data_IF_492283490200
#
_entry.id   IF_492283490200
#
_cell.length_a   1.000
_cell.length_b   1.000
_cell.length_c   1.000
_cell.angle_alpha   90.00
_cell.angle_beta   90.00
_cell.angle_gamma   90.00
#
_symmetry.space_group_name_H-M   'P 1'
#
loop_
_entity.id
_entity.type
_entity.pdbx_description
1 polymer ?
#
# COMPACT_ATOMS: atom_id res chain seq x y z
N UNK A 1 15.36 -10.75 83.61
CA UNK A 1 14.90 -9.98 82.98
C UNK A 1 14.97 -9.69 81.45
N UNK A 2 14.18 -9.48 80.64
CA UNK A 2 13.68 -9.05 79.28
C UNK A 2 14.88 -9.93 78.51
N UNK A 3 14.20 -10.49 77.62
CA UNK A 3 14.21 -11.01 76.35
C UNK A 3 13.59 -10.52 75.15
N UNK A 4 14.07 -10.28 74.49
CA UNK A 4 12.70 -9.39 73.14
C UNK A 4 12.86 -10.60 71.95
N UNK A 5 11.05 -10.18 71.79
CA UNK A 5 10.79 -10.55 70.83
C UNK A 5 10.21 -10.17 69.57
N UNK A 6 11.04 -9.58 69.20
CA UNK A 6 10.61 -8.93 67.87
C UNK A 6 9.87 -9.71 66.44
N UNK A 7 8.83 -9.69 66.79
CA UNK A 7 7.91 -10.33 65.96
C UNK A 7 7.32 -9.70 64.34
N UNK A 8 8.75 -9.96 63.53
CA UNK A 8 9.18 -9.68 61.77
C UNK A 8 7.50 -10.02 61.64
N UNK A 9 6.68 -9.27 61.58
CA UNK A 9 5.39 -9.65 60.54
C UNK A 9 5.81 -9.86 59.02
N UNK A 10 6.13 -10.94 58.30
CA UNK A 10 6.59 -11.33 57.20
C UNK A 10 4.82 -11.84 56.91
N UNK A 11 4.70 -10.51 55.65
CA UNK A 11 3.69 -10.25 55.06
C UNK A 11 3.76 -11.22 54.36
N UNK A 12 3.85 -12.41 53.83
CA UNK A 12 3.69 -13.87 53.20
C UNK A 12 2.11 -13.31 52.35
N UNK A 13 2.54 -12.17 50.93
CA UNK A 13 1.74 -12.37 50.04
C UNK A 13 0.89 -13.92 49.37
N UNK A 14 -0.38 -13.65 49.05
CA UNK A 14 -1.09 -14.93 49.08
C UNK A 14 -0.46 -15.23 47.66
N UNK A 15 -0.28 -16.36 47.12
CA UNK A 15 0.23 -17.30 45.90
C UNK A 15 -0.35 -16.68 44.82
N UNK A 16 -1.61 -16.40 44.58
CA UNK A 16 -2.64 -16.13 43.97
C UNK A 16 -2.38 -14.45 43.40
N UNK A 17 -2.12 -13.40 44.55
CA UNK A 17 -2.13 -12.03 44.40
C UNK A 17 -0.40 -11.65 44.11
N UNK A 18 0.49 -12.68 44.02
CA UNK A 18 1.57 -12.80 42.80
C UNK A 18 1.70 -13.43 41.89
N UNK A 19 1.00 -13.98 41.25
CA UNK A 19 0.57 -14.78 40.07
C UNK A 19 -0.29 -13.89 39.10
N UNK A 20 -1.35 -12.65 39.80
CA UNK A 20 -1.88 -11.80 39.41
C UNK A 20 -0.78 -10.43 39.05
N UNK A 21 -0.19 -10.38 39.61
CA UNK A 21 0.72 -9.12 39.93
C UNK A 21 1.59 -9.18 38.44
N UNK A 22 2.30 -10.76 38.44
CA UNK A 22 3.10 -10.63 37.54
C UNK A 22 2.76 -10.97 35.79
N UNK A 23 0.91 -11.25 35.89
CA UNK A 23 0.17 -11.24 34.77
C UNK A 23 0.49 -9.88 34.79
N UNK A 24 -0.39 -9.13 35.84
CA UNK A 24 -0.15 -7.71 35.32
C UNK A 24 1.17 -7.11 35.01
N UNK A 25 2.22 -7.26 35.32
CA UNK A 25 3.38 -6.53 34.56
C UNK A 25 3.54 -6.96 33.52
N UNK A 26 3.36 -8.19 32.72
CA UNK A 26 3.40 -8.76 31.64
C UNK A 26 2.30 -8.33 31.00
N UNK A 27 1.43 -8.05 31.16
CA UNK A 27 0.61 -7.27 30.45
C UNK A 27 0.82 -6.02 30.13
N UNK A 28 1.10 -5.04 31.11
CA UNK A 28 1.19 -3.76 30.98
C UNK A 28 2.60 -3.90 30.11
N UNK A 29 3.45 -4.74 30.29
CA UNK A 29 4.86 -4.15 29.52
C UNK A 29 4.32 -4.54 28.07
N UNK A 30 3.23 -5.45 27.44
CA UNK A 30 2.48 -5.58 26.15
C UNK A 30 2.15 -4.21 26.16
N UNK A 31 1.44 -3.88 26.83
CA UNK A 31 0.97 -2.50 26.20
C UNK A 31 1.94 -1.82 26.15
N UNK A 32 2.91 -1.32 26.69
CA UNK A 32 3.99 -0.78 26.24
C UNK A 32 4.71 -1.01 25.39
N UNK A 33 4.72 -2.06 24.61
CA UNK A 33 5.30 -2.84 23.43
C UNK A 33 4.37 -2.12 22.61
N UNK A 34 3.16 -2.48 22.41
CA UNK A 34 2.41 -2.29 21.50
C UNK A 34 2.05 -0.69 21.24
N UNK A 35 2.28 0.42 21.89
CA UNK A 35 2.36 1.44 21.84
C UNK A 35 3.60 2.22 21.07
N UNK A 36 4.59 1.09 21.07
CA UNK A 36 6.44 1.31 20.61
C UNK A 36 5.45 0.76 18.89
N UNK A 37 5.20 -0.57 18.83
CA UNK A 37 4.91 -1.11 18.17
C UNK A 37 4.10 -0.98 16.60
N UNK A 38 2.84 -0.37 16.78
CA UNK A 38 1.85 -0.02 16.33
C UNK A 38 1.26 1.14 16.29
N UNK A 39 1.99 2.05 16.73
CA UNK A 39 1.86 3.30 16.24
C UNK A 39 1.77 3.80 14.49
N UNK A 40 1.83 3.08 13.73
CA UNK A 40 1.60 3.03 12.42
C UNK A 40 0.06 2.37 11.77
N UNK A 41 0.09 1.39 12.95
CA UNK A 41 -1.35 0.30 12.56
C UNK A 41 -2.41 1.17 12.63
N UNK A 42 -3.37 1.91 11.12
CA UNK A 42 -4.69 2.65 11.04
C UNK A 42 -5.71 1.21 12.46
N UNK A 43 -5.73 -0.32 12.35
CA UNK A 43 -6.18 -0.59 12.82
C UNK A 43 -5.89 -0.57 14.72
N UNK A 44 -4.97 0.22 15.24
CA UNK A 44 -4.71 -0.37 16.21
C UNK A 44 -5.45 0.79 17.27
N UNK A 45 -5.84 0.70 18.33
CA UNK A 45 -6.17 1.76 19.54
C UNK A 45 -4.84 2.76 19.70
N UNK A 46 -3.35 1.92 19.69
CA UNK A 46 -2.58 2.54 19.96
C UNK A 46 -2.09 3.49 18.39
N UNK A 47 -2.58 3.34 17.72
CA UNK A 47 -2.60 4.48 16.37
C UNK A 47 -2.04 5.63 16.81
N UNK A 48 -1.10 6.31 16.35
CA UNK A 48 -0.83 7.71 16.61
C UNK A 48 -0.86 8.97 15.17
N UNK A 49 -1.60 9.32 14.66
CA UNK A 49 -1.34 9.94 13.29
C UNK A 49 -0.24 11.07 13.48
N UNK A 50 -0.13 11.49 14.61
CA UNK A 50 0.95 12.44 14.36
C UNK A 50 2.79 11.95 13.90
N UNK A 51 2.43 10.42 14.32
CA UNK A 51 4.05 9.41 14.11
C UNK A 51 3.53 8.76 12.78
N UNK A 52 2.40 8.03 12.63
CA UNK A 52 2.13 7.63 11.75
C UNK A 52 2.43 7.74 10.45
N UNK A 53 1.76 9.10 10.31
CA UNK A 53 2.00 9.22 8.39
C UNK A 53 3.52 10.66 8.71
N UNK A 54 4.11 10.53 9.21
CA UNK A 54 5.93 10.49 9.16
C UNK A 54 6.25 10.33 7.67
N UNK A 55 6.55 11.79 7.31
CA UNK A 55 7.34 10.89 5.58
C UNK A 55 8.94 11.26 6.06
N UNK A 56 9.10 9.72 5.85
CA UNK A 56 10.68 9.47 6.45
C UNK A 56 10.98 9.15 5.38
N UNK A 57 11.01 8.04 4.57
CA UNK A 57 11.53 7.53 3.06
C UNK A 57 10.72 7.90 2.03
N UNK A 58 9.24 8.99 2.23
CA UNK A 58 8.91 9.33 0.88
C UNK A 58 9.17 10.64 1.03
N UNK A 59 10.30 11.45 2.05
CA UNK A 59 10.93 12.68 1.90
C UNK A 59 12.07 13.07 0.74
N UNK A 60 12.77 11.46 1.28
CA UNK A 60 13.96 11.26 1.18
C UNK A 60 13.73 11.07 -0.47
N UNK A 61 12.95 10.09 -0.48
CA UNK A 61 12.74 9.66 -2.55
C UNK A 61 12.34 10.98 -3.12
N UNK A 62 11.48 11.70 -2.64
CA UNK A 62 10.49 12.72 -3.32
C UNK A 62 11.67 13.68 -3.56
N UNK A 63 13.07 14.12 -2.60
CA UNK A 63 13.89 14.94 -2.79
C UNK A 63 14.77 14.29 -3.54
N UNK A 64 15.00 13.43 -4.01
CA UNK A 64 16.47 12.25 -4.85
C UNK A 64 14.94 12.57 -6.16
N UNK A 65 13.66 12.52 -6.56
CA UNK A 65 13.33 12.87 -7.89
C UNK A 65 12.96 14.10 -7.95
N UNK A 66 12.96 14.91 -7.56
CA UNK A 66 12.66 16.67 -7.50
C UNK A 66 14.03 16.92 -7.93
N UNK A 67 15.36 16.37 -7.69
CA UNK A 67 16.85 16.85 -7.83
C UNK A 67 17.08 15.75 -9.36
N UNK A 68 16.89 15.01 -9.98
CA UNK A 68 16.85 14.13 -10.89
C UNK A 68 16.18 14.93 -12.24
N UNK A 69 14.45 15.40 -11.96
CA UNK A 69 14.31 15.96 -12.67
C UNK A 69 14.53 17.33 -13.16
N UNK A 70 15.12 18.21 -12.21
CA UNK A 70 15.81 19.50 -12.08
C UNK A 70 17.20 19.54 -12.62
N UNK A 71 17.73 18.21 -12.73
CA UNK A 71 19.03 18.39 -13.49
C UNK A 71 18.99 17.59 -14.89
N UNK A 72 17.62 17.35 -15.39
CA UNK A 72 17.63 17.04 -17.05
C UNK A 72 18.27 17.94 -17.89
N UNK A 73 18.79 17.22 -18.66
CA UNK A 73 19.67 18.24 -19.89
C UNK A 73 18.46 18.53 -20.82
N UNK A 74 18.20 19.65 -21.18
CA UNK A 74 17.14 20.18 -22.40
C UNK A 74 16.84 19.25 -23.59
N UNK A 75 18.27 18.77 -23.77
CA UNK A 75 18.87 18.72 -25.01
C UNK A 75 18.47 16.96 -24.96
N UNK A 76 18.38 16.39 -24.01
CA UNK A 76 17.92 15.18 -23.89
C UNK A 76 19.49 14.26 -24.18
N UNK A 77 20.61 14.85 -23.82
CA UNK A 77 22.25 14.59 -23.47
C UNK A 77 21.82 13.38 -22.74
N UNK A 78 22.27 11.69 -22.93
CA UNK A 78 22.12 10.98 -21.65
C UNK A 78 20.81 10.39 -21.42
N UNK A 79 19.78 11.10 -22.05
CA UNK A 79 18.38 10.13 -21.53
C UNK A 79 18.50 9.11 -22.52
N UNK A 80 18.37 7.59 -21.84
CA UNK A 80 17.68 6.56 -22.53
C UNK A 80 16.17 6.17 -22.83
N UNK A 81 15.88 5.77 -24.26
CA UNK A 81 14.56 5.97 -24.62
C UNK A 81 13.97 4.18 -24.47
N UNK A 82 12.82 3.90 -24.96
CA UNK A 82 12.71 2.56 -24.65
C UNK A 82 13.13 2.08 -25.97
N UNK A 83 13.45 0.26 -26.24
CA UNK A 83 14.44 -0.47 -26.57
C UNK A 83 13.13 -0.57 -27.84
N UNK A 84 13.33 -1.92 -28.81
CA UNK A 84 12.46 -2.51 -29.95
C UNK A 84 11.56 -3.27 -29.43
N UNK A 85 11.85 -3.70 -28.16
CA UNK A 85 10.88 -4.36 -27.46
C UNK A 85 10.46 -4.28 -25.79
N UNK A 86 10.13 -2.89 -25.38
CA UNK A 86 10.02 -2.60 -24.18
C UNK A 86 8.89 -3.77 -23.66
N UNK A 87 8.92 -4.37 -22.41
CA UNK A 87 8.14 -5.17 -21.54
C UNK A 87 6.56 -4.48 -20.90
N UNK A 88 6.87 -3.57 -20.54
CA UNK A 88 5.85 -2.47 -19.80
C UNK A 88 5.92 -1.17 -20.33
N UNK A 89 4.46 -1.20 -20.50
CA UNK A 89 3.98 0.34 -20.78
C UNK A 89 4.02 0.50 -19.67
N UNK A 90 4.10 2.38 -19.27
CA UNK A 90 3.68 3.12 -18.18
C UNK A 90 3.06 4.22 -18.56
N UNK A 91 1.83 4.50 -18.29
CA UNK A 91 1.05 5.57 -18.79
C UNK A 91 0.67 6.17 -17.09
N UNK A 92 1.17 8.05 -17.44
CA UNK A 92 0.91 9.01 -16.13
C UNK A 92 -0.24 9.82 -16.66
N UNK A 93 -1.40 10.16 -16.58
CA UNK A 93 -1.85 11.37 -16.36
C UNK A 93 -2.21 11.70 -15.25
N UNK A 94 -1.94 13.15 -15.84
CA UNK A 94 -1.53 14.54 -15.08
C UNK A 94 -2.93 15.51 -15.30
N UNK A 95 -3.34 16.31 -14.12
CA UNK A 95 -4.10 17.16 -14.13
C UNK A 95 -3.87 18.31 -13.79
N UNK A 96 -3.42 19.87 -13.89
CA UNK A 96 -2.98 20.93 -13.22
C UNK A 96 -3.94 20.84 -11.97
N UNK A 97 -2.81 20.81 -10.67
CA UNK A 97 -3.42 21.16 -9.77
C UNK A 97 -2.32 22.39 -8.83
N UNK A 98 -3.38 23.52 -8.48
CA UNK A 98 -2.74 24.34 -7.43
C UNK A 98 -1.90 24.37 -6.38
N UNK A 99 -1.13 24.64 -6.69
CA UNK A 99 0.41 24.87 -5.44
C UNK A 99 0.58 23.45 -5.58
N UNK A 100 0.76 22.69 -5.99
CA UNK A 100 1.39 21.12 -6.29
C UNK A 100 2.13 20.49 -7.54
N UNK A 101 3.42 19.83 -7.21
CA UNK A 101 4.22 19.73 -8.05
C UNK A 101 4.51 18.24 -8.47
N UNK A 102 3.26 17.61 -7.82
CA UNK A 102 3.33 15.67 -8.02
C UNK A 102 3.96 15.10 -8.96
N UNK A 103 3.19 15.95 -10.31
CA UNK A 103 3.58 14.88 -11.61
C UNK A 103 5.17 14.91 -11.84
N UNK A 104 5.96 15.91 -11.32
CA UNK A 104 7.08 16.13 -11.18
C UNK A 104 8.07 14.71 -10.65
N UNK A 105 7.86 14.76 -9.14
CA UNK A 105 8.45 13.62 -8.00
C UNK A 105 7.59 12.17 -8.44
N UNK A 106 6.63 12.01 -9.53
CA UNK A 106 5.88 10.56 -10.19
C UNK A 106 7.30 10.41 -10.78
N UNK A 107 7.21 11.14 -12.21
CA UNK A 107 7.75 10.67 -13.20
C UNK A 107 10.04 10.90 -12.68
N UNK A 108 9.93 11.30 -11.79
CA UNK A 108 11.44 11.61 -11.35
C UNK A 108 11.51 9.87 -10.47
N UNK A 109 10.63 9.70 -9.68
CA UNK A 109 11.25 8.49 -8.86
C UNK A 109 10.68 7.40 -9.60
N UNK A 110 10.55 7.26 -10.49
CA UNK A 110 9.82 6.16 -11.75
C UNK A 110 11.45 6.05 -12.29
N UNK A 111 12.32 7.07 -12.61
CA UNK A 111 13.37 7.36 -13.57
C UNK A 111 14.81 7.22 -12.78
N UNK A 112 14.17 7.91 -11.70
CA UNK A 112 15.64 7.82 -11.05
C UNK A 112 16.32 6.50 -10.45
N UNK A 113 17.62 6.23 -10.83
CA UNK A 113 17.91 5.24 -10.07
C UNK A 113 17.85 3.52 -11.48
N UNK A 114 16.93 4.07 -11.98
CA UNK A 114 17.66 3.17 -13.67
C UNK A 114 18.44 3.10 -14.38
N UNK A 115 18.92 2.08 -14.35
CA UNK A 115 20.01 1.62 -15.38
C UNK A 115 19.22 2.19 -16.97
N UNK A 116 20.06 2.40 -18.02
CA UNK A 116 20.20 2.70 -19.91
C UNK A 116 19.54 0.90 -20.09
N UNK A 117 19.62 -0.12 -19.73
CA UNK A 117 19.12 -1.27 -19.54
C UNK A 117 17.56 -1.36 -19.07
N UNK A 118 17.23 -0.57 -18.13
CA UNK A 118 16.07 -0.67 -17.15
C UNK A 118 15.22 -0.20 -18.08
N UNK A 119 15.42 1.35 -18.04
CA UNK A 119 14.77 2.08 -19.10
C UNK A 119 14.85 1.77 -20.38
N UNK A 120 15.26 1.02 -21.17
CA UNK A 120 15.05 0.92 -22.56
C UNK A 120 13.68 -0.48 -22.02
N UNK A 121 13.50 -1.11 -21.04
CA UNK A 121 12.56 -2.14 -20.71
C UNK A 121 11.38 -1.69 -20.92
N UNK A 122 11.09 -0.09 -20.53
CA UNK A 122 10.31 0.76 -20.72
C UNK A 122 9.25 1.77 -21.47
N UNK A 123 8.17 1.86 -22.19
CA UNK A 123 7.44 2.79 -22.92
C UNK A 123 6.78 3.33 -21.83
N UNK A 124 7.44 4.59 -21.52
CA UNK A 124 7.08 5.99 -21.00
C UNK A 124 5.86 6.80 -21.78
N UNK A 125 5.17 6.58 -21.48
CA UNK A 125 3.59 7.76 -21.88
C UNK A 125 3.33 8.35 -20.66
N UNK A 126 3.40 9.32 -21.69
CA UNK A 126 2.62 10.84 -20.36
C UNK A 126 1.53 11.38 -20.82
N UNK A 127 0.63 11.88 -19.92
CA UNK A 127 -0.20 12.49 -20.86
C UNK A 127 -0.58 13.75 -19.59
N UNK A 128 -0.62 15.02 -20.61
CA UNK A 128 -1.21 15.94 -20.03
C UNK A 128 -2.79 16.43 -20.16
N UNK A 129 -3.92 15.77 -19.21
CA UNK A 129 -5.20 15.82 -19.07
C UNK A 129 -6.20 16.89 -19.31
N UNK A 130 -5.97 17.90 -20.39
CA UNK A 130 -6.30 18.81 -20.00
C UNK A 130 -6.70 19.25 -21.99
N UNK A 131 -7.61 19.45 -22.10
CA UNK A 131 -8.36 19.65 -23.72
C UNK A 131 -7.38 20.92 -24.47
N UNK A 132 -6.58 21.94 -23.27
CA UNK A 132 -5.57 22.90 -23.93
C UNK A 132 -4.41 22.51 -22.75
N UNK A 133 -3.90 21.41 -23.22
CA UNK A 133 -2.61 20.96 -22.34
C UNK A 133 -1.25 22.17 -21.96
N UNK A 134 -1.20 23.65 -22.69
CA UNK A 134 -0.76 24.60 -22.05
C UNK A 134 -1.67 25.41 -21.00
N UNK A 135 -2.17 24.56 -20.03
CA UNK A 135 -2.48 24.76 -18.91
C UNK A 135 -1.94 24.12 -17.95
N UNK A 136 -1.26 23.42 -18.16
CA UNK A 136 -0.31 22.77 -17.03
C UNK A 136 0.91 23.04 -17.05
N UNK A 137 1.55 22.86 -15.95
CA UNK A 137 2.92 23.60 -15.29
C UNK A 137 3.44 23.24 -16.60
N UNK A 138 3.73 21.72 -16.23
CA UNK A 138 4.47 20.79 -16.87
C UNK A 138 4.85 21.33 -18.32
N UNK A 139 3.72 21.41 -19.24
CA UNK A 139 3.96 21.73 -20.75
C UNK A 139 5.13 22.55 -21.00
N UNK A 140 5.22 23.81 -20.18
CA UNK A 140 6.68 24.39 -20.63
C UNK A 140 7.93 23.82 -19.93
N UNK A 141 7.96 22.78 -19.28
CA UNK A 141 9.33 22.17 -18.64
C UNK A 141 9.86 21.48 -19.80
N UNK A 142 11.49 21.44 -19.54
CA UNK A 142 12.52 21.28 -20.38
C UNK A 142 11.76 19.30 -20.52
N UNK A 143 12.45 18.84 -19.54
CA UNK A 143 12.04 17.19 -19.00
C UNK A 143 11.03 16.50 -19.45
N UNK A 144 9.49 17.30 -19.60
CA UNK A 144 8.30 17.23 -20.40
C UNK A 144 8.53 16.92 -21.64
N UNK A 145 9.15 17.31 -22.03
CA UNK A 145 10.01 16.99 -23.98
C UNK A 145 10.84 16.37 -24.07
N UNK A 146 11.48 15.63 -23.22
CA UNK A 146 12.98 14.56 -23.70
C UNK A 146 12.33 13.23 -22.76
N UNK A 147 11.97 13.25 -21.44
CA UNK A 147 11.94 11.91 -21.22
C UNK A 147 10.91 11.17 -21.33
N UNK A 148 9.63 10.95 -21.95
CA UNK A 148 8.94 10.70 -22.03
C UNK A 148 9.24 9.83 -23.62
N UNK A 149 8.83 8.43 -23.83
CA UNK A 149 8.95 8.32 -25.66
C UNK A 149 7.50 8.71 -26.10
N UNK A 150 6.09 8.48 -25.57
CA UNK A 150 5.06 9.65 -25.98
C UNK A 150 4.75 10.33 -24.88
N UNK A 151 4.25 11.84 -25.64
CA UNK A 151 3.43 12.48 -25.01
C UNK A 151 1.91 12.52 -25.32
N UNK A 152 0.68 12.00 -24.63
CA UNK A 152 -0.51 11.58 -25.39
C UNK A 152 -1.39 13.18 -25.35
N UNK A 153 -1.58 13.49 -26.25
CA UNK A 153 -2.88 14.70 -26.39
C UNK A 153 -3.85 13.64 -26.90
N UNK A 154 -5.13 15.36 -26.57
CA UNK A 154 -6.10 14.89 -27.50
C UNK A 154 -6.45 15.23 -29.34
N UNK A 155 -5.49 15.61 -29.41
CA UNK A 155 -5.53 16.35 -30.78
C UNK A 155 -6.04 15.18 -31.79
N UNK A 156 -6.10 14.18 -31.76
CA UNK A 156 -6.50 12.81 -32.56
C UNK A 156 -8.04 12.42 -32.54
N UNK A 157 -8.87 13.24 -31.42
CA UNK A 157 -9.72 13.22 -31.42
C UNK A 157 -11.17 14.02 -32.13
N UNK A 158 -12.44 13.57 -32.37
CA UNK A 158 -13.31 14.63 -33.20
C UNK A 158 -13.71 15.70 -32.27
N UNK A 159 -14.08 16.93 -33.56
CA UNK A 159 -14.11 18.43 -32.67
C UNK A 159 -15.35 18.06 -31.65
N UNK A 160 -16.25 17.40 -31.78
CA UNK A 160 -17.43 17.19 -30.77
C UNK A 160 -16.93 16.14 -29.22
N UNK A 161 -16.14 15.42 -29.42
CA UNK A 161 -15.30 14.72 -28.36
C UNK A 161 -14.65 16.06 -27.55
N UNK A 162 -14.08 16.54 -28.23
CA UNK A 162 -12.89 17.64 -27.28
C UNK A 162 -14.30 18.69 -26.65
N UNK A 163 -14.91 19.04 -27.57
CA UNK A 163 -16.42 20.08 -26.74
C UNK A 163 -16.69 19.51 -25.34
N UNK A 164 -16.91 17.93 -26.09
CA UNK A 164 -17.76 17.51 -24.81
C UNK A 164 -16.66 17.28 -23.72
N UNK A 165 -15.36 17.23 -23.71
CA UNK A 165 -14.58 16.90 -22.55
C UNK A 165 -13.79 18.45 -22.41
N UNK A 166 -14.52 19.20 -22.85
CA UNK A 166 -14.23 21.00 -22.38
C UNK A 166 -15.32 21.05 -21.24
N UNK A 167 -16.61 20.72 -21.81
CA UNK A 167 -17.75 21.32 -20.89
C UNK A 167 -17.39 20.49 -19.31
N UNK A 168 -17.24 18.94 -19.24
CA UNK A 168 -16.73 18.41 -18.10
C UNK A 168 -15.83 19.04 -17.40
N UNK A 169 -14.36 19.88 -17.92
CA UNK A 169 -13.50 20.21 -17.20
C UNK A 169 -13.96 21.35 -16.74
N UNK A 170 -15.38 22.35 -17.15
CA UNK A 170 -15.69 23.69 -16.65
C UNK A 170 -16.75 23.14 -15.30
N UNK A 171 -17.39 21.52 -15.86
CA UNK A 171 -18.93 21.71 -15.45
C UNK A 171 -18.07 20.54 -14.21
N UNK A 172 -17.20 20.33 -13.65
CA UNK A 172 -16.51 19.66 -12.50
C UNK A 172 -16.78 18.07 -13.24
N UNK A 173 -16.64 17.47 -14.19
CA UNK A 173 -17.21 15.75 -14.42
C UNK A 173 -16.16 14.87 -13.83
N UNK A 174 -16.33 15.10 -12.40
CA UNK A 174 -15.21 14.17 -11.61
C UNK A 174 -14.97 13.02 -11.36
N UNK A 175 -16.26 12.34 -12.39
CA UNK A 175 -15.85 11.15 -12.44
C UNK A 175 -15.59 10.50 -13.82
N UNK A 176 -16.99 11.07 -14.94
CA UNK A 176 -16.93 10.91 -16.46
C UNK A 176 -15.00 11.08 -16.76
N UNK A 177 -14.67 12.36 -16.65
CA UNK A 177 -13.64 13.07 -17.28
C UNK A 177 -12.34 12.19 -17.17
N UNK A 178 -12.44 11.77 -15.77
CA UNK A 178 -10.94 10.84 -15.22
C UNK A 178 -11.22 9.83 -15.94
N UNK A 179 -12.47 8.88 -16.19
CA UNK A 179 -12.23 7.43 -16.61
C UNK A 179 -11.92 7.85 -18.27
N UNK A 180 -12.56 9.17 -18.92
CA UNK A 180 -12.21 9.00 -20.27
C UNK A 180 -10.82 9.41 -20.59
N UNK A 181 -10.15 9.89 -19.39
CA UNK A 181 -8.27 10.31 -19.60
C UNK A 181 -7.90 8.82 -19.17
N UNK A 182 -8.44 7.82 -18.26
CA UNK A 182 -7.88 6.75 -17.91
C UNK A 182 -7.61 5.99 -19.21
N UNK A 183 -9.34 5.57 -19.85
CA UNK A 183 -9.31 5.06 -20.98
C UNK A 183 -8.45 5.17 -22.20
N UNK A 184 -8.12 6.61 -22.77
CA UNK A 184 -7.82 7.03 -23.50
C UNK A 184 -6.25 6.59 -23.10
N UNK A 185 -5.56 7.13 -22.24
CA UNK A 185 -3.94 6.31 -21.78
C UNK A 185 -4.32 5.03 -22.00
N UNK A 186 -4.81 3.99 -21.25
CA UNK A 186 -4.74 2.51 -21.41
C UNK A 186 -4.89 2.50 -22.74
N UNK A 187 -5.73 3.00 -24.05
CA UNK A 187 -5.63 2.88 -25.27
C UNK A 187 -4.05 2.99 -25.62
N UNK A 188 -3.33 4.20 -25.74
CA UNK A 188 -2.41 4.41 -26.40
C UNK A 188 -1.45 3.14 -25.82
N UNK A 189 -1.37 3.10 -24.25
CA UNK A 189 -0.44 2.06 -23.79
C UNK A 189 -0.87 0.77 -24.48
N UNK A 190 -2.01 0.22 -25.00
CA UNK A 190 -2.04 -0.87 -25.29
C UNK A 190 -1.85 -0.99 -26.82
N UNK A 191 -2.00 -0.26 -27.50
CA UNK A 191 -1.10 0.21 -28.94
C UNK A 191 0.34 0.00 -28.61
N UNK A 192 1.25 0.28 -27.86
CA UNK A 192 2.31 -0.28 -27.93
C UNK A 192 2.50 -1.58 -27.91
N UNK A 193 1.84 -2.32 -27.71
CA UNK A 193 2.13 -3.65 -28.11
C UNK A 193 2.74 -4.43 -27.01
N UNK A 194 3.17 -3.71 -25.29
CA UNK A 194 4.07 -3.95 -24.38
C UNK A 194 2.95 -5.40 -23.84
N UNK A 195 3.90 -6.23 -23.46
CA UNK A 195 2.94 -7.38 -22.85
C UNK A 195 2.35 -7.14 -21.32
N UNK A 196 2.83 -5.95 -20.79
CA UNK A 196 2.50 -5.65 -19.68
C UNK A 196 1.94 -3.80 -20.03
N UNK A 197 1.08 -3.72 -18.64
CA UNK A 197 0.45 -2.04 -19.20
C UNK A 197 0.69 -1.68 -17.54
N UNK A 198 1.08 -0.45 -17.09
CA UNK A 198 1.41 -0.01 -15.66
C UNK A 198 0.78 1.26 -15.99
N UNK A 199 -0.45 1.35 -15.32
CA UNK A 199 -1.33 2.89 -15.08
C UNK A 199 -0.72 3.31 -13.81
N UNK A 200 -0.40 4.79 -13.64
CA UNK A 200 -0.60 5.23 -12.70
C UNK A 200 -0.76 6.67 -12.27
N UNK A 201 -1.36 7.24 -11.08
CA UNK A 201 -1.89 8.29 -10.77
C UNK A 201 -0.59 9.51 -10.66
N UNK A 202 -0.34 10.72 -10.83
CA UNK A 202 0.49 11.68 -10.90
C UNK A 202 0.97 11.99 -9.26
N UNK A 203 0.47 11.28 -8.45
CA UNK A 203 0.83 11.97 -7.19
C UNK A 203 1.06 10.12 -6.44
N UNK A 204 1.90 9.71 -7.18
CA UNK A 204 2.53 8.30 -6.58
C UNK A 204 4.07 8.78 -6.28
N UNK A 205 4.55 8.13 -5.67
CA UNK A 205 6.13 7.63 -5.77
C UNK A 205 6.89 6.34 -5.67
N UNK A 206 7.49 6.43 -7.09
CA UNK A 206 8.12 4.99 -6.75
C UNK A 206 9.42 4.71 -5.56
N UNK A 207 9.40 3.49 -4.97
CA UNK A 207 10.66 3.59 -4.30
C UNK A 207 12.30 2.83 -4.75
N UNK A 208 13.30 3.00 -5.03
CA UNK A 208 14.42 3.06 -5.73
C UNK A 208 14.20 1.39 -5.41
N UNK A 209 14.25 0.94 -6.56
CA UNK A 209 14.34 -0.27 -6.70
C UNK A 209 12.92 -1.22 -7.18
N UNK A 210 12.05 -0.39 -7.39
CA UNK A 210 10.75 -0.62 -8.10
C UNK A 210 10.64 -1.05 -8.88
N UNK A 211 11.52 -1.42 -9.93
CA UNK A 211 11.94 -1.95 -11.37
C UNK A 211 11.95 -3.33 -11.03
N UNK A 212 12.87 -3.55 -9.83
CA UNK A 212 13.41 -5.31 -9.90
C UNK A 212 11.97 -5.85 -9.08
N UNK A 213 11.96 -5.04 -8.24
CA UNK A 213 10.70 -6.03 -7.60
C UNK A 213 9.23 -5.94 -8.61
N UNK A 214 9.21 -5.51 -8.95
CA UNK A 214 8.03 -5.64 -10.16
C UNK A 214 8.21 -6.49 -10.79
N UNK A 215 9.20 -6.53 -11.68
CA UNK A 215 9.82 -7.36 -12.69
C UNK A 215 9.56 -8.96 -12.10
N UNK A 216 10.34 -9.07 -10.93
CA UNK A 216 10.37 -9.97 -9.99
C UNK A 216 8.56 -10.67 -9.95
N UNK A 217 8.03 -9.92 -9.57
CA UNK A 217 6.61 -10.07 -9.00
C UNK A 217 5.56 -10.77 -10.28
N UNK A 218 5.86 -9.67 -11.44
CA UNK A 218 5.02 -9.83 -12.38
C UNK A 218 5.85 -11.47 -13.16
N UNK A 219 6.95 -11.78 -13.15
CA UNK A 219 7.28 -13.35 -13.63
C UNK A 219 6.89 -14.21 -12.93
N UNK A 220 6.46 -14.19 -11.05
CA UNK A 220 6.42 -15.31 -10.24
C UNK A 220 4.61 -15.40 -10.50
N UNK A 221 3.77 -13.75 -11.22
CA UNK A 221 2.50 -14.18 -11.65
C UNK A 221 2.35 -15.17 -12.77
N UNK A 222 3.20 -14.67 -13.82
CA UNK A 222 2.95 -15.40 -15.20
C UNK A 222 2.87 -17.06 -14.84
N UNK A 223 3.96 -17.35 -13.77
CA UNK A 223 3.67 -18.88 -13.54
C UNK A 223 2.72 -19.25 -12.45
N UNK A 224 2.02 -18.79 -12.12
CA UNK A 224 0.32 -18.87 -11.51
C UNK A 224 -0.98 -19.93 -12.35
N UNK A 225 -0.93 -21.08 -12.10
CA UNK A 225 -1.95 -21.93 -13.05
C UNK A 225 -3.29 -20.94 -13.62
N UNK A 226 -3.13 -19.69 -12.83
CA UNK A 226 -4.56 -18.74 -12.66
C UNK A 226 -4.24 -17.50 -13.41
N UNK A 227 -2.93 -17.31 -14.11
CA UNK A 227 -2.57 -16.29 -15.03
C UNK A 227 -3.49 -15.50 -15.36
N UNK A 228 -4.55 -16.38 -16.50
CA UNK A 228 -5.45 -16.18 -17.16
C UNK A 228 -6.54 -15.52 -17.00
N UNK A 229 -6.64 -15.27 -15.45
CA UNK A 229 -7.81 -15.12 -15.09
C UNK A 229 -7.10 -13.72 -13.84
N UNK A 230 -6.10 -13.41 -13.81
CA UNK A 230 -5.65 -12.24 -13.25
C UNK A 230 -5.81 -10.75 -14.18
N UNK A 231 -6.80 -10.08 -13.34
CA UNK A 231 -7.38 -8.45 -13.82
C UNK A 231 -6.14 -7.61 -13.72
N UNK A 232 -4.98 -7.85 -12.38
CA UNK A 232 -4.16 -6.63 -12.22
C UNK A 232 -3.12 -7.20 -11.44
N UNK A 233 -2.09 -6.59 -11.05
CA UNK A 233 -0.97 -6.46 -9.92
C UNK A 233 -0.82 -4.99 -9.41
N UNK A 234 -1.47 -4.86 -8.13
CA UNK A 234 -1.52 -4.35 -7.42
C UNK A 234 -0.07 -3.37 -6.89
N UNK A 235 0.48 -1.88 -6.83
CA UNK A 235 1.90 -1.78 -6.80
C UNK A 235 1.82 -1.19 -5.30
N UNK A 236 0.53 -0.45 -5.50
CA UNK A 236 0.33 0.33 -4.07
C UNK A 236 -0.80 0.05 -3.45
N UNK A 237 -1.15 0.38 -2.23
CA UNK A 237 -2.42 -0.23 -1.59
C UNK A 237 -2.48 0.60 0.07
N UNK A 238 -3.57 1.15 0.71
CA UNK A 238 -3.75 1.60 1.78
C UNK A 238 -4.00 0.37 2.64
N UNK A 239 -2.91 0.29 3.92
CA UNK A 239 -3.16 -0.35 5.36
C UNK A 239 -4.25 0.18 6.18
N UNK A 240 -5.37 1.13 5.34
CA UNK A 240 -6.18 1.71 6.64
C UNK A 240 -7.76 0.45 6.15
N UNK A 241 -7.96 -0.21 5.07
CA UNK A 241 -9.15 -0.90 5.34
C UNK A 241 -8.65 -2.35 5.34
N UNK A 242 -7.62 -2.83 5.90
CA UNK A 242 -6.94 -4.15 6.47
C UNK A 242 -7.61 -4.09 7.88
N UNK A 243 -7.97 -3.65 8.74
CA UNK A 243 -8.54 -3.42 9.91
C UNK A 243 -9.25 -4.92 10.13
N UNK A 244 -10.13 -4.98 11.58
CA UNK A 244 -10.97 -5.74 11.77
C UNK A 244 -12.44 -6.02 11.22
N UNK A 245 -12.02 -6.66 9.58
CA UNK A 245 -13.08 -6.34 9.16
C UNK A 245 -14.64 -7.36 9.68
N UNK A 246 -15.93 -6.82 9.12
CA UNK A 246 -16.90 -7.53 10.15
C UNK A 246 -16.77 -8.58 9.33
N UNK A 247 -16.79 -9.20 7.86
CA UNK A 247 -17.09 -10.02 6.99
C UNK A 247 -16.12 -11.34 7.70
N UNK A 248 -15.41 -11.12 7.80
CA UNK A 248 -13.82 -12.12 9.27
C UNK A 248 -14.54 -12.46 10.16
N UNK A 249 -15.57 -11.78 10.58
CA UNK A 249 -15.82 -12.43 12.48
C UNK A 249 -15.72 -13.90 12.34
N UNK A 250 -16.43 -14.78 11.58
CA UNK A 250 -16.22 -16.02 12.02
C UNK A 250 -15.09 -16.83 12.06
N UNK A 251 -14.21 -16.20 11.46
CA UNK A 251 -12.69 -16.65 11.40
C UNK A 251 -11.74 -16.27 12.83
N UNK A 252 -12.27 -14.70 13.42
CA UNK A 252 -12.01 -14.18 14.63
C UNK A 252 -12.21 -15.13 15.51
N UNK A 253 -13.63 -15.10 15.47
CA UNK A 253 -14.23 -16.32 16.70
C UNK A 253 -13.55 -17.26 16.40
N UNK A 254 -13.24 -18.25 15.74
CA UNK A 254 -12.86 -19.68 15.85
C UNK A 254 -11.30 -19.22 16.60
N UNK A 255 -10.69 -18.68 16.10
CA UNK A 255 -9.06 -18.45 16.29
C UNK A 255 -9.62 -17.82 18.07
N UNK A 256 -10.30 -17.05 18.31
CA UNK A 256 -10.34 -17.17 19.63
C UNK A 256 -10.87 -18.01 21.32
N UNK A 257 -11.62 -19.20 20.16
CA UNK A 257 -11.96 -20.01 21.27
C UNK A 257 -11.16 -21.39 20.79
N UNK A 258 -10.18 -21.38 19.69
CA UNK A 258 -9.03 -22.24 19.99
C UNK A 258 -8.49 -22.00 20.85
N UNK A 259 -7.89 -20.37 20.60
CA UNK A 259 -6.77 -19.88 22.11
C UNK A 259 -7.13 -20.35 23.25
N UNK A 260 -8.71 -20.12 23.27
CA UNK A 260 -9.03 -20.20 25.13
C UNK A 260 -9.78 -22.09 24.99
N UNK A 261 -9.33 -22.93 24.17
CA UNK A 261 -9.50 -24.55 24.53
C UNK A 261 -7.93 -24.92 24.79
N UNK A 262 -7.23 -24.25 23.79
CA UNK A 262 -5.49 -24.05 23.83
C UNK A 262 -5.12 -23.97 25.53
N UNK A 263 -5.47 -23.14 25.82
CA UNK A 263 -5.33 -22.36 27.38
C UNK A 263 -5.83 -23.35 28.24
N UNK A 264 -6.95 -23.98 27.87
CA UNK A 264 -7.65 -24.52 28.73
C UNK A 264 -6.65 -26.25 28.64
N UNK A 265 -6.72 -26.95 28.11
CA UNK A 265 -5.79 -27.98 27.88
C UNK A 265 -3.93 -28.05 28.03
N UNK A 266 -3.57 -26.32 28.46
CA UNK A 266 -2.46 -26.43 28.52
C UNK A 266 -2.78 -26.23 30.46
N UNK A 267 -4.02 -25.49 31.23
CA UNK A 267 -3.78 -25.52 32.39
C UNK A 267 -3.99 -27.34 32.57
N UNK A 268 -4.70 -27.80 31.87
CA UNK A 268 -5.20 -29.54 32.71
C UNK A 268 -3.67 -30.26 32.25
N UNK A 269 -3.41 -29.84 31.45
CA UNK A 269 -1.99 -30.86 31.25
C UNK A 269 -1.02 -30.07 32.24
N UNK A 270 -0.79 -28.89 32.49
CA UNK A 270 0.53 -28.64 33.69
C UNK A 270 -0.48 -29.42 35.24
N UNK A 271 -1.63 -29.48 35.58
CA UNK A 271 -2.17 -29.91 36.41
C UNK A 271 -1.97 -31.60 36.27
N UNK A 272 -2.13 -32.23 35.27
CA UNK A 272 -2.01 -33.72 35.02
C UNK A 272 -0.29 -34.09 35.58
N UNK A 273 0.42 -33.42 34.74
CA UNK A 273 1.47 -33.94 34.60
C UNK A 273 2.82 -32.94 35.66
N UNK A 274 2.20 -32.02 36.08
CA UNK A 274 2.92 -31.45 37.49
C UNK A 274 2.44 -31.41 38.21
N UNK A 275 2.21 -31.97 39.29
CA UNK A 275 1.60 -32.12 40.49
C UNK A 275 1.68 -30.84 41.45
N UNK A 276 3.30 -30.61 41.43
CA UNK A 276 3.71 -29.24 42.10
C UNK A 276 2.86 -28.25 41.68
N UNK A 277 2.20 -27.99 40.95
CA UNK A 277 1.47 -26.99 40.35
C UNK A 277 0.40 -26.92 40.99
N UNK A 278 -0.27 -27.95 41.31
CA UNK A 278 -1.99 -27.85 42.28
C UNK A 278 -1.94 -26.88 42.98
N UNK A 279 -1.01 -26.47 43.81
CA UNK A 279 -1.46 -25.33 44.66
C UNK A 279 -1.25 -23.81 44.62
N UNK A 280 -0.90 -23.57 43.13
CA UNK A 280 -0.86 -22.44 42.26
C UNK A 280 -1.77 -22.42 41.12
N UNK A 281 -2.13 -23.33 40.75
CA UNK A 281 -3.49 -23.67 39.76
C UNK A 281 -4.49 -24.17 40.27
N UNK A 282 -4.94 -23.25 41.80
CA UNK A 282 -6.16 -23.70 42.49
C UNK A 282 -7.83 -23.12 40.89
N UNK A 283 -8.66 -23.62 41.54
CA UNK A 283 -10.14 -23.67 40.54
C UNK A 283 -10.32 -21.63 41.15
N UNK A 284 -10.31 -21.51 41.74
CA UNK A 284 -10.15 -19.61 41.67
C UNK A 284 -9.22 -18.84 40.62
N UNK A 285 -7.89 -20.10 40.38
CA UNK A 285 -6.87 -19.25 39.43
C UNK A 285 -7.40 -19.54 38.45
N UNK A 286 -7.54 -21.05 37.87
CA UNK A 286 -7.89 -21.05 36.81
C UNK A 286 -9.21 -20.55 36.15
N UNK A 287 -10.26 -20.62 37.07
CA UNK A 287 -11.31 -19.27 37.10
C UNK A 287 -10.82 -18.10 36.22
N UNK A 288 -9.81 -17.23 36.81
CA UNK A 288 -9.65 -16.08 36.61
C UNK A 288 -8.14 -16.11 35.21
N UNK A 289 -7.48 -17.02 35.28
CA UNK A 289 -6.95 -17.16 33.77
C UNK A 289 -8.02 -17.48 32.98
N UNK A 290 -8.88 -17.75 32.53
CA UNK A 290 -9.79 -18.30 31.61
C UNK A 290 -10.99 -17.09 31.62
N UNK A 291 -11.00 -16.51 32.28
CA UNK A 291 -12.38 -15.79 32.71
C UNK A 291 -11.88 -13.73 32.74
N UNK A 292 -10.83 -13.56 32.93
CA UNK A 292 -9.93 -12.56 33.18
C UNK A 292 -8.61 -12.55 32.12
N UNK A 293 -7.95 -12.92 32.61
CA UNK A 293 -6.54 -12.79 31.66
C UNK A 293 -6.24 -13.12 30.30
N UNK A 294 -7.34 -14.69 30.16
CA UNK A 294 -6.98 -14.83 28.80
C UNK A 294 -7.86 -13.44 28.19
N UNK A 295 -9.44 -13.22 27.91
CA UNK A 295 -10.06 -12.14 27.26
C UNK A 295 -9.42 -11.05 27.58
N UNK A 296 -8.98 -10.56 28.38
CA UNK A 296 -7.61 -9.22 28.51
C UNK A 296 -6.56 -9.33 27.12
N UNK A 297 -6.26 -10.58 27.05
CA UNK A 297 -4.89 -10.77 26.48
C UNK A 297 -5.30 -10.73 24.86
N UNK A 298 -6.97 -11.49 24.47
CA UNK A 298 -7.60 -11.88 23.41
C UNK A 298 -7.79 -10.31 22.88
N UNK A 299 -8.42 -9.26 24.10
CA UNK A 299 -9.08 -8.20 23.81
C UNK A 299 -7.65 -7.04 23.16
N UNK A 300 -6.44 -7.17 24.03
CA UNK A 300 -5.14 -6.72 23.47
C UNK A 300 -4.38 -7.10 22.32
N UNK A 301 -4.75 -8.49 21.87
CA UNK A 301 -4.64 -8.33 20.52
C UNK A 301 -4.89 -7.96 19.61
N UNK A 302 -6.39 -7.54 19.83
CA UNK A 302 -7.28 -7.01 18.54
C UNK A 302 -6.89 -5.60 18.87
N UNK A 303 -6.83 -5.14 19.90
CA UNK A 303 -6.54 -3.38 20.18
C UNK A 303 -5.09 -3.21 19.53
N UNK A 304 -4.15 -4.01 19.62
CA UNK A 304 -2.49 -3.70 18.79
C UNK A 304 -2.54 -3.51 17.53
N UNK A 305 -4.10 -4.11 16.88
CA UNK A 305 -4.30 -3.88 16.02
C UNK A 305 -4.13 -5.17 14.63
N UNK A 306 -4.95 -5.25 13.44
CA UNK A 306 -4.63 -6.38 12.40
C UNK A 306 -3.38 -6.02 11.87
N UNK A 307 -2.69 -4.81 11.46
CA UNK A 307 -1.39 -5.04 10.50
C UNK A 307 -0.18 -5.30 11.40
N UNK A 308 -0.47 -4.98 12.49
CA UNK A 308 0.78 -5.25 13.90
C UNK A 308 0.99 -7.12 13.74
N UNK A 309 -0.28 -7.46 14.06
CA UNK A 309 -0.38 -8.54 14.95
C UNK A 309 -0.48 -9.55 13.59
N UNK A 310 -0.86 -9.59 12.72
CA UNK A 310 -1.50 -10.24 11.18
C UNK A 310 -1.13 -9.81 10.08
N UNK A 311 0.46 -9.09 9.87
CA UNK A 311 0.56 -8.84 8.85
C UNK A 311 0.68 -9.29 7.34
N UNK A 312 0.15 -8.47 6.25
CA UNK A 312 0.67 -9.69 4.99
C UNK A 312 1.95 -10.36 4.54
N UNK A 313 2.18 -11.13 4.20
CA UNK A 313 3.58 -11.92 3.69
C UNK A 313 3.82 -10.88 2.63
N UNK A 314 4.89 -10.86 2.63
CA UNK A 314 6.17 -10.24 1.71
C UNK A 314 5.84 -11.57 0.47
N UNK A 315 6.47 -10.66 -0.22
CA UNK A 315 5.87 -11.57 -2.41
C UNK A 315 4.65 -10.96 -2.43
N UNK A 316 4.74 -11.85 -3.65
CA UNK A 316 3.11 -11.56 -4.48
C UNK A 316 1.61 -12.47 -3.66
N UNK A 317 0.80 -11.49 -3.12
CA UNK A 317 -0.18 -11.95 -2.38
C UNK A 317 -1.50 -11.97 -3.47
N UNK A 318 -2.55 -12.71 -2.80
CA UNK A 318 -4.27 -12.22 -3.19
C UNK A 318 -4.26 -11.38 -2.78
N UNK A 319 -5.30 -10.06 -3.17
CA UNK A 319 -5.89 -9.34 -2.98
C UNK A 319 -7.16 -8.82 -3.30
N UNK A 320 -7.69 -9.60 -3.25
CA UNK A 320 -9.09 -9.72 -3.76
C UNK A 320 -10.46 -9.02 -2.89
N UNK A 321 -9.90 -8.80 -1.15
CA UNK A 321 -10.73 -7.82 -0.82
C UNK A 321 -10.02 -7.07 0.24
N UNK A 322 -10.63 -5.59 0.53
CA UNK A 322 -10.18 -4.81 1.50
C UNK A 322 -8.64 -3.77 0.53
N UNK A 323 -8.66 -4.79 -0.73
CA UNK A 323 -7.78 -3.53 -1.81
C UNK A 323 -8.49 -1.89 -1.60
N UNK A 324 -7.65 -1.03 -1.60
CA UNK A 324 -8.12 0.01 -2.18
C UNK A 324 -6.97 0.68 -2.83
N UNK A 325 -7.33 1.21 -4.42
CA UNK A 325 -7.15 2.80 -4.97
C UNK A 325 -6.11 2.57 -6.17
N UNK A 326 -6.23 3.05 -6.80
CA UNK A 326 -5.86 3.16 -8.38
C UNK A 326 -4.59 4.11 -8.58
N UNK A 327 -3.74 3.90 -7.55
CA UNK A 327 -2.51 4.82 -7.83
C UNK A 327 -1.48 4.08 -9.01
N UNK A 328 -1.12 3.00 -8.47
CA UNK A 328 -0.61 2.10 -9.03
C UNK A 328 -0.52 0.70 -9.55
N UNK A 329 -1.30 0.59 -10.40
CA UNK A 329 -1.61 -1.07 -11.06
C UNK A 329 -0.77 -1.45 -12.38
N UNK A 330 -0.47 -2.67 -12.64
CA UNK A 330 0.10 -3.18 -13.57
C UNK A 330 -0.70 -4.43 -14.25
N UNK A 331 -1.56 -4.57 -14.99
CA UNK A 331 -2.21 -5.45 -16.01
C UNK A 331 -1.39 -5.77 -16.72
N UNK A 332 -1.69 -7.80 -16.79
CA UNK A 332 -1.38 -7.99 -18.25
C UNK A 332 -2.17 -7.89 -19.50
N UNK A 333 -1.78 -7.83 -20.60
CA UNK A 333 -2.07 -7.51 -21.55
C UNK A 333 -3.47 -8.14 -22.16
N UNK A 334 -3.60 -9.48 -21.49
CA UNK A 334 -4.77 -10.09 -22.23
C UNK A 334 -5.67 -9.20 -20.92
N UNK A 335 -6.00 -9.02 -19.86
CA UNK A 335 -6.70 -8.52 -19.44
C UNK A 335 -7.46 -7.42 -20.11
N UNK A 336 -6.86 -6.54 -20.97
CA UNK A 336 -7.00 -4.71 -21.45
C UNK A 336 -8.35 -4.47 -21.88
N UNK A 337 -8.45 -5.39 -23.80
CA UNK A 337 -9.61 -5.54 -23.83
C UNK A 337 -10.72 -5.45 -23.15
N UNK A 338 -10.85 -6.22 -22.44
CA UNK A 338 -12.26 -6.54 -21.84
C UNK A 338 -12.66 -5.42 -20.77
N UNK A 339 -11.65 -4.68 -20.11
CA UNK A 339 -11.82 -3.65 -19.05
C UNK A 339 -12.08 -2.30 -19.75
N UNK A 340 -11.31 -1.93 -20.79
CA UNK A 340 -11.60 -0.82 -22.12
C UNK A 340 -13.19 -1.19 -22.59
N UNK A 341 -13.53 -2.19 -23.18
CA UNK A 341 -15.02 -2.46 -23.06
C UNK A 341 -15.86 -2.20 -22.12
N UNK A 342 -15.56 -2.33 -20.85
CA UNK A 342 -16.39 -2.24 -19.87
C UNK A 342 -16.49 -0.38 -19.27
N UNK A 343 -15.43 -0.09 -19.61
CA UNK A 343 -15.28 1.35 -19.24
C UNK A 343 -16.04 2.27 -20.00
N UNK A 344 -16.06 1.88 -21.44
CA UNK A 344 -16.28 2.55 -22.28
C UNK A 344 -18.21 2.53 -22.64
N UNK A 345 -18.48 1.06 -22.02
CA UNK A 345 -20.11 0.90 -22.13
C UNK A 345 -20.79 1.29 -20.86
N UNK A 346 -19.82 1.72 -19.59
CA UNK A 346 -20.32 2.50 -18.35
C UNK A 346 -20.36 3.93 -18.63
N UNK A 347 -19.26 4.64 -18.99
CA UNK A 347 -19.24 6.36 -19.80
C UNK A 347 -18.99 6.59 -18.05
N UNK A 348 -19.34 6.47 -16.96
CA UNK A 348 -19.11 7.74 -15.89
C UNK A 348 -18.63 6.38 -14.79
N UNK A 349 -18.15 7.13 -13.73
CA UNK A 349 -17.70 6.31 -12.39
C UNK A 349 -16.40 6.23 -11.59
N UNK A 350 -15.86 5.67 -10.61
CA UNK A 350 -14.60 5.41 -9.80
C UNK A 350 -13.71 4.41 -10.60
N UNK A 351 -12.68 4.65 -11.18
CA UNK A 351 -11.82 3.44 -12.27
C UNK A 351 -11.78 2.31 -10.74
N UNK A 352 -11.11 2.47 -9.66
CA UNK A 352 -10.95 1.93 -8.76
C UNK A 352 -12.57 1.07 -8.25
N UNK A 353 -13.58 1.28 -7.76
CA UNK A 353 -14.83 0.75 -8.35
C UNK A 353 -15.08 0.33 -9.18
N UNK A 354 -15.17 0.36 -10.41
CA UNK A 354 -15.43 -0.28 -11.57
C UNK A 354 -14.54 -1.23 -12.24
N UNK A 355 -13.09 -1.06 -11.89
CA UNK A 355 -12.44 -2.54 -12.01
C UNK A 355 -12.72 -3.68 -10.90
N UNK A 356 -12.63 -3.56 -9.77
CA UNK A 356 -13.33 -4.32 -9.10
C UNK A 356 -14.56 -4.93 -9.01
N UNK A 357 -15.60 -4.33 -9.69
CA UNK A 357 -17.10 -4.46 -10.05
C UNK A 357 -16.84 -5.64 -11.43
N UNK A 358 -16.12 -5.00 -11.83
CA UNK A 358 -15.64 -5.71 -13.46
C UNK A 358 -14.86 -7.35 -12.98
N UNK A 359 -14.14 -7.41 -11.82
CA UNK A 359 -13.11 -8.40 -11.54
C UNK A 359 -14.54 -9.33 -10.76
N UNK A 360 -14.83 -8.90 -10.14
CA UNK A 360 -15.95 -9.43 -9.11
C UNK A 360 -17.09 -10.20 -10.11
N UNK A 361 -17.89 -9.67 -10.93
CA UNK A 361 -18.22 -10.16 -12.14
C UNK A 361 -18.27 -10.92 -13.09
N UNK A 362 -16.74 -11.27 -13.30
CA UNK A 362 -16.22 -11.83 -13.82
C UNK A 362 -15.71 -12.94 -13.25
N UNK A 363 -15.19 -12.88 -11.67
CA UNK A 363 -14.57 -13.65 -11.10
C UNK A 363 -12.65 -13.80 -11.13
N UNK A 364 -12.52 -12.62 -11.61
CA UNK A 364 -10.54 -12.84 -11.95
C UNK A 364 -10.57 -12.42 -10.74
N UNK A 365 -9.19 -12.57 -10.86
CA UNK A 365 -7.96 -12.41 -9.55
C UNK A 365 -7.25 -11.36 -8.94
N UNK A 366 -7.17 -10.85 -8.11
CA UNK A 366 -6.51 -9.48 -7.86
C UNK A 366 -4.98 -9.71 -6.81
N UNK A 367 -4.05 -9.07 -7.84
CA UNK A 367 -2.75 -9.54 -7.00
C UNK A 367 -2.08 -8.44 -6.52
N UNK A 368 -1.71 -8.03 -5.42
CA UNK A 368 -0.62 -7.29 -5.17
C UNK A 368 0.92 -7.72 -4.30
N UNK A 369 1.74 -6.66 -4.78
CA UNK A 369 3.27 -6.82 -4.21
C UNK A 369 3.07 -6.40 -2.77
N UNK A 370 3.68 -6.60 -1.62
CA UNK A 370 3.88 -6.89 -0.79
C UNK A 370 5.15 -6.53 -0.13
N UNK A 371 6.19 -6.06 0.57
CA UNK A 371 5.84 -4.34 0.91
C UNK A 371 4.92 -3.58 -0.25
N UNK A 372 4.45 -2.39 -0.40
CA UNK A 372 3.91 -2.06 -1.19
C UNK A 372 5.56 -1.46 -1.86
N UNK A 373 6.19 -0.96 -3.39
CA UNK A 373 6.49 -0.11 -3.83
C UNK A 373 6.67 1.07 -4.55
N UNK A 374 5.12 1.44 -4.26
CA UNK A 374 4.74 2.93 -4.33
C UNK A 374 4.53 3.49 -2.91
N UNK A 375 4.30 4.74 -3.44
CA UNK A 375 3.41 5.69 -2.09
C UNK A 375 2.51 6.65 -2.84
N UNK A 376 1.69 6.52 -1.92
CA UNK A 376 0.57 7.76 -2.23
C UNK A 376 0.75 9.39 -1.59
N UNK A 377 1.53 10.46 -2.22
CA UNK A 377 1.91 11.23 -1.86
C UNK A 377 0.55 12.43 -1.72
N UNK A 378 -0.34 12.91 -2.37
CA UNK A 378 -1.22 13.43 -2.76
C UNK A 378 -2.23 14.10 -1.94
N UNK A 379 -2.00 15.05 -0.92
CA UNK A 379 -2.81 15.67 -0.07
C UNK A 379 -3.55 16.82 -0.43
N UNK A 380 -3.83 16.86 -2.06
CA UNK A 380 -5.21 17.89 -2.10
C UNK A 380 -5.27 17.24 -3.11
N UNK A 381 -6.91 17.25 -3.30
CA UNK A 381 -7.98 16.95 -4.54
C UNK A 381 -8.16 17.61 -5.59
N UNK A 382 -8.19 17.20 -7.01
CA UNK A 382 -8.53 17.66 -8.44
C UNK A 382 -9.93 18.11 -7.47
N UNK A 383 -10.79 17.39 -6.89
CA UNK A 383 -12.04 17.45 -7.18
C UNK A 383 -13.41 18.57 -6.05
N UNK A 384 -12.27 19.60 -5.30
CA UNK A 384 -12.63 20.38 -4.31
C UNK A 384 -12.87 19.72 -2.96
N UNK A 385 -13.28 20.84 -1.99
CA UNK A 385 -13.36 20.56 -0.50
C UNK A 385 -12.52 19.04 -0.17
N UNK A 386 -11.73 19.39 0.19
CA UNK A 386 -10.69 18.29 0.95
C UNK A 386 -10.73 17.92 2.37
N UNK A 387 -11.81 18.56 2.85
CA UNK A 387 -12.01 18.19 4.17
C UNK A 387 -13.23 17.93 4.66
N UNK A 388 -14.32 17.61 3.77
CA UNK A 388 -15.19 16.98 4.04
C UNK A 388 -15.17 15.56 4.01
N UNK A 389 -15.33 14.84 5.49
CA UNK A 389 -15.02 13.26 6.06
C UNK A 389 -13.37 13.28 6.08
N UNK A 390 -12.58 14.33 6.39
CA UNK A 390 -10.99 14.46 6.78
C UNK A 390 -11.17 14.07 8.64
N UNK A 391 -10.38 12.53 8.18
CA UNK A 391 -9.78 11.61 9.61
C UNK A 391 -8.96 12.35 10.09
N UNK A 392 -8.31 12.77 11.46
CA UNK A 392 -7.17 12.71 12.27
C UNK A 392 -6.62 13.99 11.42
N UNK A 393 -7.74 15.08 11.09
CA UNK A 393 -7.23 16.30 10.81
C UNK A 393 -6.86 16.42 9.64
N UNK A 394 -6.74 15.20 8.69
CA UNK A 394 -6.17 15.25 7.22
C UNK A 394 -6.92 15.19 6.59
N UNK A 395 -6.52 15.73 5.02
CA UNK A 395 -7.75 15.37 4.19
C UNK A 395 -7.89 14.18 3.57
N UNK A 396 -8.84 14.00 2.74
CA UNK A 396 -9.21 12.23 2.89
C UNK A 396 -8.49 11.41 1.85
N UNK A 397 -7.86 12.46 0.45
CA UNK A 397 -6.53 11.66 -0.35
C UNK A 397 -5.61 11.95 0.84
N UNK A 398 -5.11 12.76 1.92
CA UNK A 398 -3.46 12.61 2.59
C UNK A 398 -3.93 11.33 3.61
N UNK A 399 -4.90 10.84 4.03
CA UNK A 399 -5.14 9.49 4.40
C UNK A 399 -5.30 8.12 3.96
N UNK A 400 -4.82 8.13 2.65
CA UNK A 400 -4.64 6.97 1.33
C UNK A 400 -3.21 7.00 1.42
N UNK A 401 -2.17 6.26 2.57
CA UNK A 401 -1.57 6.18 2.81
C UNK A 401 -0.68 4.73 2.61
N UNK A 402 0.43 4.01 2.94
CA UNK A 402 1.10 3.16 2.98
C UNK A 402 2.21 3.23 4.06
N UNK A 403 2.02 2.53 4.86
CA UNK A 403 2.56 2.85 6.58
C UNK A 403 3.83 2.50 6.21
N UNK A 404 4.38 0.75 5.49
CA UNK A 404 5.21 -0.34 5.67
C UNK A 404 6.17 0.88 4.92
N UNK A 405 5.82 1.69 3.75
CA UNK A 405 6.74 1.93 2.46
C UNK A 405 7.63 3.11 3.24
N UNK A 406 7.28 3.74 4.69
CA UNK A 406 8.25 4.56 5.49
C UNK A 406 9.17 4.23 6.14
N UNK A 407 9.22 2.80 6.37
CA UNK A 407 9.69 2.05 6.96
C UNK A 407 11.03 0.85 5.76
N UNK A 408 11.14 1.74 4.42
CA UNK A 408 12.26 1.22 3.40
C UNK A 408 13.49 1.93 4.45
N UNK A 409 14.82 1.16 4.06
CA UNK A 409 16.23 1.72 4.33
C UNK A 409 16.82 1.99 3.20
N UNK A 410 17.31 3.22 2.26
CA UNK A 410 17.81 3.48 1.50
C UNK A 410 19.45 2.57 1.21
N UNK A 411 19.87 2.70 2.52
CA UNK A 411 20.77 1.54 2.56
C UNK A 411 20.88 0.01 2.37
N UNK A 412 20.05 -0.16 2.56
CA UNK A 412 19.55 -1.87 2.42
C UNK A 412 19.34 -1.92 0.53
N UNK A 413 17.93 -1.05 0.51
CA UNK A 413 17.90 -1.29 -0.89
C UNK A 413 19.04 -1.38 -1.99
N UNK A 414 20.01 -0.08 -1.76
CA UNK A 414 21.49 -0.01 -2.60
C UNK A 414 22.48 -1.23 -2.61
N UNK A 415 22.32 -2.24 -1.35
CA UNK A 415 22.70 -2.97 -0.96
C UNK A 415 22.06 -4.22 -2.23
N UNK A 416 20.34 -4.67 -1.82
CA UNK A 416 19.76 -5.37 -2.82
C UNK A 416 19.83 -5.39 -4.54
N UNK A 417 20.39 -3.51 -4.73
CA UNK A 417 20.28 -3.34 -6.17
C UNK A 417 21.75 -4.06 -6.48
N UNK A 418 22.83 -3.51 -5.67
CA UNK A 418 24.27 -4.09 -5.87
C UNK A 418 24.10 -6.03 -5.94
N UNK A 419 23.50 -6.37 -5.70
CA UNK A 419 23.90 -7.71 -5.23
C UNK A 419 23.09 -8.06 -6.78
N UNK A 420 21.68 -7.77 -7.16
CA UNK A 420 20.71 -7.96 -8.39
C UNK A 420 22.17 -7.61 -9.38
N UNK A 421 22.65 -6.54 -9.61
CA UNK A 421 23.03 -6.54 -11.06
C UNK A 421 24.19 -7.04 -10.80
N UNK A 422 25.28 -7.73 -9.62
CA UNK A 422 26.02 -8.97 -9.48
C UNK A 422 25.59 -10.00 -10.45
N UNK A 423 24.58 -10.25 -9.66
CA UNK A 423 23.58 -11.59 -10.44
C UNK A 423 23.86 -11.53 -11.89
N UNK A 424 23.14 -10.62 -12.39
CA UNK A 424 22.12 -10.58 -13.67
C UNK A 424 23.84 -10.22 -14.38
N UNK A 425 24.91 -9.25 -14.17
CA UNK A 425 26.07 -8.81 -14.94
C UNK A 425 27.53 -9.76 -14.41
N UNK A 426 27.27 -10.60 -13.37
CA UNK A 426 28.27 -11.63 -13.54
C UNK A 426 28.27 -13.00 -13.50
N UNK A 427 27.13 -13.32 -14.21
CA UNK A 427 27.30 -14.35 -15.11
C UNK A 427 27.37 -14.58 -16.87
#
# INVERSE_FOLDING_TARGET
>A
MRGSSERVLRVTSSSHFLAFSTFLLFYLAAIVYFRWTSFRDPSSVFFDPSRGFDRIYSAFRQDQADAFIANVDPSGYGVAYAGQSPSICIGIASVQRKGARYFNSAVGSLLQGLSDEQRRDLHLTLFLAHTNSSTHMAHNEDWFNVLPDERLTYDNLTPGAIDHLRELENNKGYTEKPLFDYVHLLKSCYLSHTPWIMMLEDDVLAMDGWYHRTKQAIFELEQRRDFERSVYLRLFYTEQFFGWNSEEWPSYLFWSIVTAGATFAAIYAVRKYYPASTPFLTSSTNLAILFVCLPMTIGLYFAAGRTTVSPLRHGLQHMDNFGCCSQAFVFPRHAIAGLIDYYEMRHDGYIDMMTETYSEINKLQRWALVPSVFQHVGSKSSKGDDMDHASWGRAVAANIWNYEYELYNPVKIEREKARIDQITHGA
#
